data_IF_169929622246
#
_entry.id   IF_169929622246
#
_cell.length_a   1.000
_cell.length_b   1.000
_cell.length_c   1.000
_cell.angle_alpha   90.00
_cell.angle_beta   90.00
_cell.angle_gamma   90.00
#
_symmetry.space_group_name_H-M   'P 1'
#
loop_
_entity.id
_entity.type
_entity.pdbx_description
1 polymer ?
#
# COMPACT_ATOMS: atom_id res chain seq x y z
N UNK A 1 12.04 -11.96 -4.51
CA UNK A 1 11.64 -10.61 -4.92
C UNK A 1 11.28 -10.84 -6.15
N UNK A 2 9.97 -10.30 -7.23
CA UNK A 2 10.22 -10.55 -8.29
C UNK A 2 10.67 -8.96 -8.97
N UNK A 3 11.33 -9.42 -10.24
CA UNK A 3 11.72 -8.12 -11.41
C UNK A 3 10.95 -6.63 -11.24
N UNK A 4 9.14 -6.96 -10.97
CA UNK A 4 8.41 -6.01 -10.80
C UNK A 4 8.61 -5.26 -9.74
N UNK A 5 9.13 -5.84 -8.50
CA UNK A 5 9.53 -5.25 -7.18
C UNK A 5 11.16 -4.61 -6.66
N UNK A 6 11.76 -4.58 -7.69
CA UNK A 6 12.66 -3.85 -7.44
C UNK A 6 12.95 -2.66 -7.50
N UNK A 7 13.71 -2.36 -6.60
CA UNK A 7 13.26 -0.59 -5.74
C UNK A 7 11.96 0.36 -5.82
N UNK A 8 11.03 -0.88 -5.23
CA UNK A 8 10.13 -0.09 -4.22
C UNK A 8 9.64 0.42 -3.36
N UNK A 9 8.85 1.46 -3.08
CA UNK A 9 8.79 1.93 -1.78
C UNK A 9 7.10 1.10 -1.46
N UNK A 10 7.29 0.58 -0.12
CA UNK A 10 6.29 -0.32 0.36
C UNK A 10 5.33 0.97 1.24
N UNK A 11 4.07 0.62 0.73
CA UNK A 11 2.72 1.49 1.81
C UNK A 11 1.95 -0.05 2.00
N UNK A 12 2.00 -0.37 3.74
CA UNK A 12 0.81 -0.79 4.80
C UNK A 12 -0.57 -0.03 4.91
N UNK A 13 -1.49 -0.36 4.20
CA UNK A 13 -2.54 0.31 4.95
C UNK A 13 -3.68 -0.78 5.68
N UNK A 14 -3.53 -0.24 6.69
CA UNK A 14 -4.52 -0.85 7.61
C UNK A 14 -5.52 -0.55 7.32
N UNK A 15 -6.71 -0.75 6.46
CA UNK A 15 -8.03 -0.16 6.65
C UNK A 15 -9.08 -0.63 7.92
N UNK A 16 -9.56 0.07 8.73
CA UNK A 16 -10.41 -0.39 9.52
C UNK A 16 -11.71 0.29 9.31
N UNK A 17 -11.89 0.88 8.05
CA UNK A 17 -12.81 1.67 7.79
C UNK A 17 -13.02 2.76 6.34
N UNK A 18 -13.22 3.85 6.22
CA UNK A 18 -13.26 4.70 5.26
C UNK A 18 -11.80 5.25 5.25
N UNK A 19 -10.99 4.78 3.75
CA UNK A 19 -9.59 4.98 3.20
C UNK A 19 -9.27 6.69 2.84
N UNK A 20 -8.70 7.14 3.64
CA UNK A 20 -8.09 8.72 3.37
C UNK A 20 -7.17 8.77 2.01
N UNK A 21 -8.05 8.64 0.85
CA UNK A 21 -7.10 8.99 -0.43
C UNK A 21 -5.86 9.84 -0.69
N UNK A 22 -6.56 11.14 -0.03
CA UNK A 22 -5.52 12.02 -0.45
C UNK A 22 -4.39 12.13 0.80
N UNK A 23 -4.58 11.27 2.17
CA UNK A 23 -3.20 11.20 2.67
C UNK A 23 -2.37 10.22 2.12
N UNK A 24 -3.19 9.08 1.42
CA UNK A 24 -2.43 8.56 0.77
C UNK A 24 -1.32 8.72 -0.25
N UNK A 25 -2.21 9.61 -1.10
CA UNK A 25 -1.73 10.22 -2.42
C UNK A 25 -0.17 11.29 -2.07
N UNK A 26 -1.00 12.02 -1.02
CA UNK A 26 0.29 13.09 -0.43
C UNK A 26 1.21 12.16 0.01
N UNK A 27 1.79 11.02 0.76
CA UNK A 27 2.83 10.29 1.09
C UNK A 27 2.93 9.81 -0.24
N UNK A 28 2.94 8.53 -1.19
CA UNK A 28 3.73 8.62 -2.58
C UNK A 28 3.80 9.82 -3.49
N UNK A 29 3.54 11.09 -3.02
CA UNK A 29 4.29 12.30 -3.40
C UNK A 29 5.60 12.64 -2.99
N UNK A 30 5.68 12.27 -1.14
CA UNK A 30 7.01 12.68 -0.53
C UNK A 30 8.19 11.94 -0.81
N UNK A 31 7.49 10.25 -1.30
CA UNK A 31 8.36 9.63 -1.52
C UNK A 31 9.15 9.19 -2.26
N UNK A 32 7.97 10.17 -3.54
CA UNK A 32 8.48 10.36 -5.04
C UNK A 32 9.39 11.80 -5.42
N UNK A 33 9.62 12.30 -4.19
CA UNK A 33 10.33 13.32 -4.55
C UNK A 33 11.51 13.07 -3.69
N UNK A 34 11.71 11.97 -3.08
CA UNK A 34 13.00 11.11 -2.57
C UNK A 34 13.38 9.84 -3.67
N UNK A 35 13.01 10.11 -5.02
CA UNK A 35 13.44 9.16 -6.20
C UNK A 35 12.39 7.92 -6.22
N UNK A 36 11.43 7.70 -5.38
CA UNK A 36 11.00 6.09 -5.51
C UNK A 36 9.83 6.51 -6.90
N UNK A 37 9.75 5.51 -7.97
CA UNK A 37 8.50 5.50 -8.95
C UNK A 37 7.37 4.56 -8.94
N UNK A 38 7.85 3.71 -7.88
CA UNK A 38 7.12 2.58 -8.09
C UNK A 38 6.51 2.40 -6.72
N UNK A 39 5.45 1.73 -6.43
CA UNK A 39 5.01 1.68 -5.08
C UNK A 39 3.90 0.19 -4.70
N UNK A 40 4.44 -0.53 -3.83
CA UNK A 40 3.58 -1.72 -3.40
C UNK A 40 2.40 -1.31 -2.42
N UNK A 41 1.36 -1.18 -2.34
CA UNK A 41 0.51 -1.39 -1.57
C UNK A 41 -0.21 -2.41 -1.15
N UNK A 42 0.19 -2.61 0.22
CA UNK A 42 -0.05 -3.63 0.78
C UNK A 42 -1.36 -3.20 1.52
N UNK A 43 -2.59 -4.26 1.29
CA UNK A 43 -3.90 -3.76 1.80
C UNK A 43 -4.03 -4.78 2.72
N UNK A 44 -4.28 -4.46 4.24
CA UNK A 44 -5.19 -5.27 5.00
C UNK A 44 -6.04 -4.90 5.57
N UNK A 45 -6.86 -5.79 5.16
CA UNK A 45 -8.50 -5.28 5.62
C UNK A 45 -9.14 -6.69 5.94
N UNK A 46 -10.70 -6.52 6.71
CA UNK A 46 -11.38 -7.57 7.09
C UNK A 46 -12.47 -7.74 5.45
N UNK A 47 -12.80 -6.58 4.45
CA UNK A 47 -13.28 -6.42 3.53
C UNK A 47 -12.81 -8.13 2.47
N UNK A 48 -14.02 -8.57 1.77
CA UNK A 48 -13.80 -9.73 0.87
C UNK A 48 -13.42 -9.03 -0.20
N UNK A 49 -12.65 -9.94 -0.99
CA UNK A 49 -12.18 -9.27 -2.28
C UNK A 49 -13.77 -9.15 -3.25
N UNK A 50 -13.82 -8.32 -4.12
CA UNK A 50 -13.08 -7.53 -4.53
C UNK A 50 -13.43 -5.96 -3.60
N UNK A 51 -14.08 -5.99 -2.66
CA UNK A 51 -14.86 -5.14 -2.40
C UNK A 51 -13.38 -3.94 -1.71
N UNK A 52 -12.39 -4.29 -1.20
CA UNK A 52 -11.29 -3.54 -1.00
C UNK A 52 -10.78 -2.86 -2.00
N UNK A 53 -11.08 -3.45 -3.00
CA UNK A 53 -10.53 -1.95 -4.38
C UNK A 53 -11.22 -1.17 -4.35
N UNK A 54 -12.39 -1.08 -4.13
CA UNK A 54 -13.33 0.11 -3.90
C UNK A 54 -12.99 1.29 -3.25
N UNK A 55 -12.20 0.90 -1.69
CA UNK A 55 -11.93 1.65 -1.31
C UNK A 55 -10.56 2.30 -1.80
N UNK A 56 -9.65 1.43 -2.65
CA UNK A 56 -8.63 2.17 -3.15
C UNK A 56 -9.21 3.25 -4.84
N UNK A 57 -10.00 3.01 -5.02
CA UNK A 57 -10.81 3.46 -6.02
C UNK A 57 -10.37 5.10 -6.56
N UNK A 58 -10.07 6.25 -5.53
CA UNK A 58 -9.50 7.17 -6.12
C UNK A 58 -8.01 7.31 -6.05
N UNK A 59 -7.41 6.49 -5.39
CA UNK A 59 -5.99 6.23 -5.62
C UNK A 59 -5.86 6.08 -6.69
N UNK A 60 -6.23 4.65 -7.27
CA UNK A 60 -5.78 4.42 -8.54
C UNK A 60 -6.25 5.44 -9.05
N UNK A 61 -7.41 6.09 -9.67
CA UNK A 61 -7.74 7.01 -10.47
C UNK A 61 -6.89 8.25 -10.40
N UNK A 62 -6.82 9.01 -9.34
CA UNK A 62 -5.49 9.99 -9.15
C UNK A 62 -4.12 9.90 -8.95
N UNK A 63 -3.86 8.35 -9.68
CA UNK A 63 -2.22 8.04 -9.94
C UNK A 63 -2.23 8.43 -10.89
N UNK A 64 -1.42 9.37 -11.79
CA UNK A 64 -1.00 10.08 -12.70
C UNK A 64 0.29 9.59 -12.75
N UNK A 65 1.41 9.49 -12.22
CA UNK A 65 2.49 9.39 -12.56
C UNK A 65 3.31 8.40 -11.64
N UNK A 66 3.04 7.18 -11.09
CA UNK A 66 3.44 6.49 -10.25
C UNK A 66 2.85 4.70 -10.95
N UNK A 67 3.53 3.97 -10.54
CA UNK A 67 3.28 2.34 -10.76
C UNK A 67 3.14 2.09 -9.39
N UNK A 68 1.64 1.28 -9.68
CA UNK A 68 1.28 1.01 -8.24
C UNK A 68 0.82 -0.73 -8.33
N UNK A 69 1.44 -1.25 -7.34
CA UNK A 69 1.09 -2.69 -7.08
C UNK A 69 0.33 -3.00 -5.87
N UNK A 70 -0.64 -3.60 -6.32
CA UNK A 70 -1.81 -3.59 -5.37
C UNK A 70 -1.54 -5.32 -4.85
N UNK A 71 -1.37 -5.58 -3.25
CA UNK A 71 -1.19 -6.80 -2.62
C UNK A 71 -2.42 -6.95 -1.14
N UNK A 72 -3.59 -7.84 -1.51
CA UNK A 72 -4.37 -7.99 -0.88
C UNK A 72 -4.22 -8.85 0.35
N UNK A 73 -4.32 -8.52 1.79
CA UNK A 73 -4.17 -9.54 2.52
C UNK A 73 -5.31 -9.27 3.56
N UNK A 74 -5.45 -10.55 3.54
CA UNK A 74 -6.70 -10.93 5.09
C UNK A 74 -6.51 -10.50 6.08
N UNK A 75 -6.42 -9.68 7.12
CA UNK A 75 -6.45 -9.03 8.07
C UNK A 75 -6.40 -9.97 9.42
N UNK A 76 -5.49 -10.67 10.12
CA UNK A 76 -5.44 -11.64 11.05
C UNK A 76 -4.39 -11.27 12.14
N UNK A 77 -4.95 -11.74 13.26
CA UNK A 77 -4.15 -11.83 14.74
C UNK A 77 -2.59 -11.57 14.24
N UNK A 78 -2.50 -12.15 13.63
CA UNK A 78 -0.66 -11.96 13.41
C UNK A 78 0.16 -11.68 12.02
N UNK A 79 -1.26 -11.05 10.97
CA UNK A 79 -1.03 -10.67 9.89
C UNK A 79 0.14 -9.90 9.34
N UNK A 80 -0.29 -8.82 10.35
CA UNK A 80 0.53 -7.84 9.80
C UNK A 80 2.23 -7.72 10.86
N UNK A 81 1.98 -8.45 11.55
CA UNK A 81 3.46 -8.87 11.99
C UNK A 81 4.60 -9.62 10.89
N UNK A 82 3.98 -10.43 10.39
CA UNK A 82 4.23 -11.56 9.40
C UNK A 82 4.83 -10.71 8.33
N UNK A 83 3.82 -9.26 7.85
CA UNK A 83 4.02 -8.66 6.43
C UNK A 83 5.13 -7.82 7.16
N UNK A 84 5.06 -7.10 8.36
CA UNK A 84 6.41 -6.05 8.33
C UNK A 84 7.63 -6.88 8.58
N UNK A 85 8.00 -8.03 9.41
CA UNK A 85 8.99 -9.08 9.56
C UNK A 85 9.17 -9.31 7.83
N UNK A 86 8.36 -9.16 7.32
CA UNK A 86 8.75 -9.76 5.41
C UNK A 86 9.88 -8.21 4.95
N UNK A 87 8.73 -7.20 5.52
CA UNK A 87 9.24 -5.46 5.00
C UNK A 87 10.94 -5.21 5.56
N UNK A 88 11.05 -5.62 6.59
CA UNK A 88 11.94 -5.40 7.63
C UNK A 88 13.71 -5.37 6.71
N UNK A 89 13.72 -5.36 5.69
CA UNK A 89 14.67 -5.46 4.66
C UNK A 89 14.49 -4.11 3.87
N UNK A 90 13.43 -4.07 3.51
CA UNK A 90 12.84 -2.91 2.45
C UNK A 90 12.24 -1.63 2.91
N UNK A 91 12.25 -0.72 2.09
CA UNK A 91 11.92 0.78 2.84
C UNK A 91 9.95 0.57 2.92
N UNK A 92 9.61 1.03 3.75
CA UNK A 92 7.82 0.61 4.19
C UNK A 92 7.68 1.82 4.56
N UNK A 93 6.07 2.14 5.08
CA UNK A 93 5.51 3.12 5.95
C UNK A 93 4.14 2.26 5.99
N UNK A 94 3.70 2.53 7.48
CA UNK A 94 2.15 2.12 7.73
C UNK A 94 1.07 2.70 7.93
N UNK A 95 0.20 3.26 6.93
CA UNK A 95 -0.89 4.21 7.39
C UNK A 95 -2.27 3.15 7.83
N UNK A 96 -2.62 3.83 8.59
CA UNK A 96 -3.88 3.59 9.49
C UNK A 96 -4.59 4.71 8.82
N UNK A 97 -5.68 3.59 8.28
CA UNK A 97 -7.06 4.31 7.62
C UNK A 97 -8.14 3.53 7.75
#
# INVERSE_FOLDING_TARGET
MSILEDRAFHVVLVSKGNLDSKKVLDKLSSYSALGFRKFIIHVLTNDERPLYLEKLRNIVFENIAYTLIIKYHKLSRGGLNELLNRLENNPYEVIEA
#
